data_IF_123241186576
#
_entry.id   IF_123241186576
#
_cell.length_a   1.000
_cell.length_b   1.000
_cell.length_c   1.000
_cell.angle_alpha   90.00
_cell.angle_beta   90.00
_cell.angle_gamma   90.00
#
_symmetry.space_group_name_H-M   'P 1'
#
loop_
_entity.id
_entity.type
_entity.pdbx_description
1 polymer ?
#
# COMPACT_ATOMS: atom_id res chain seq x y z
N UNK A 1 19.97 -5.27 10.45
CA UNK A 1 19.50 -4.37 12.01
C UNK A 1 17.85 -3.50 11.09
N UNK A 2 17.04 -3.52 12.60
CA UNK A 2 15.86 -2.91 11.89
C UNK A 2 15.94 -1.07 11.77
N UNK A 3 15.90 -0.82 10.96
CA UNK A 3 15.90 0.47 10.83
C UNK A 3 14.63 1.19 10.62
N UNK A 4 14.24 2.58 11.06
CA UNK A 4 12.59 3.30 10.83
C UNK A 4 12.95 4.75 10.76
N UNK A 5 11.77 5.52 10.41
CA UNK A 5 11.82 6.93 9.92
C UNK A 5 10.26 7.50 9.46
N UNK A 6 10.34 8.38 9.54
CA UNK A 6 8.45 8.90 9.50
C UNK A 6 9.27 9.84 8.04
N UNK A 7 8.21 10.08 7.19
CA UNK A 7 8.07 10.93 5.90
C UNK A 7 6.49 11.95 5.75
N UNK A 8 6.84 12.70 5.50
CA UNK A 8 5.39 13.47 5.05
C UNK A 8 4.77 13.28 3.55
N UNK A 9 3.95 13.28 3.61
CA UNK A 9 2.99 12.96 2.71
C UNK A 9 1.67 13.29 2.18
N UNK A 10 1.07 13.52 1.31
CA UNK A 10 -0.17 14.14 0.98
C UNK A 10 -1.06 13.52 1.94
N UNK A 11 -1.32 12.13 2.02
CA UNK A 11 -2.00 10.94 3.01
C UNK A 11 -1.79 11.25 4.89
N UNK A 12 -0.37 12.13 5.06
CA UNK A 12 0.23 12.64 6.25
C UNK A 12 1.45 11.79 6.37
N UNK A 13 1.79 11.80 7.58
CA UNK A 13 2.97 11.14 7.76
C UNK A 13 3.04 9.40 7.45
N UNK A 14 3.84 8.87 6.86
CA UNK A 14 3.81 7.45 7.11
C UNK A 14 4.93 7.17 8.13
N UNK A 15 5.04 5.92 8.80
CA UNK A 15 6.28 5.22 9.01
C UNK A 15 7.20 4.54 7.97
N UNK A 16 7.74 4.49 7.84
CA UNK A 16 8.75 3.52 6.96
C UNK A 16 9.63 2.60 7.91
N UNK A 17 9.40 1.79 7.55
CA UNK A 17 10.58 0.13 8.72
C UNK A 17 11.30 -0.61 7.60
N UNK A 18 12.69 -0.68 7.77
CA UNK A 18 13.34 -1.61 7.08
C UNK A 18 14.57 -2.52 7.96
N UNK A 19 15.07 -3.04 6.62
CA UNK A 19 15.95 -4.03 7.17
C UNK A 19 17.37 -3.62 6.45
N UNK A 20 18.67 -3.23 7.06
CA UNK A 20 19.71 -3.35 5.59
C UNK A 20 19.45 -4.03 5.14
N UNK A 21 19.92 -4.13 3.71
CA UNK A 21 20.03 -4.84 3.07
C UNK A 21 21.57 -4.31 1.72
N UNK A 22 22.04 -5.31 1.67
CA UNK A 22 23.62 -5.23 0.66
C UNK A 22 22.82 -4.98 -0.73
N UNK A 23 21.98 -5.51 -0.92
CA UNK A 23 21.66 -5.97 -2.39
C UNK A 23 20.12 -4.44 -2.43
N UNK A 24 19.64 -4.01 -1.98
CA UNK A 24 18.25 -3.01 -2.19
C UNK A 24 19.24 -1.87 -2.11
N UNK A 25 18.95 -1.45 -3.44
CA UNK A 25 19.35 0.01 -3.49
C UNK A 25 18.91 1.27 -2.81
N UNK A 26 20.17 1.74 -2.06
CA UNK A 26 19.84 2.81 -0.94
C UNK A 26 20.02 2.09 0.19
N UNK A 27 20.53 0.76 0.19
CA UNK A 27 20.51 0.40 1.01
C UNK A 27 19.66 -0.78 2.38
N UNK A 28 18.11 -0.35 2.25
CA UNK A 28 17.66 -1.05 2.69
C UNK A 28 16.36 -1.48 2.02
N UNK A 29 15.82 -2.54 2.65
CA UNK A 29 14.88 -3.36 2.36
C UNK A 29 13.55 -2.55 3.25
N UNK A 30 13.06 -2.75 2.37
CA UNK A 30 11.56 -1.89 3.00
C UNK A 30 10.74 -3.25 3.81
N UNK A 31 10.16 -3.00 5.17
CA UNK A 31 9.33 -4.15 5.72
C UNK A 31 7.76 -3.55 6.12
N UNK A 32 7.80 -1.84 6.44
CA UNK A 32 6.85 -1.89 6.38
C UNK A 32 6.82 -0.29 5.55
N UNK A 33 5.21 0.42 4.96
CA UNK A 33 4.93 1.46 4.94
C UNK A 33 3.65 1.80 5.84
N UNK A 34 3.38 2.43 6.21
CA UNK A 34 1.99 2.92 6.92
C UNK A 34 1.88 3.78 8.10
N UNK A 35 0.03 4.79 7.59
CA UNK A 35 0.10 5.67 8.29
C UNK A 35 0.15 5.18 10.31
N UNK A 36 1.15 5.54 10.73
CA UNK A 36 0.68 5.60 12.52
C UNK A 36 -0.40 5.84 12.89
N UNK A 37 -0.63 4.59 14.12
CA UNK A 37 -2.22 4.90 14.78
C UNK A 37 -3.47 4.32 13.76
N UNK A 38 -3.08 4.06 13.02
CA UNK A 38 -4.35 3.12 11.77
C UNK A 38 -4.26 1.88 12.54
N UNK A 39 -5.68 1.01 11.72
CA UNK A 39 -5.51 -0.65 12.33
C UNK A 39 -4.49 -1.06 11.75
N UNK A 40 -3.95 -2.22 12.34
CA UNK A 40 -2.35 -2.63 11.78
C UNK A 40 -1.19 -2.11 11.73
N UNK A 41 -1.61 -1.23 11.89
CA UNK A 41 -0.07 -0.56 11.85
C UNK A 41 1.12 -1.05 12.42
N UNK A 42 2.24 -0.88 11.81
CA UNK A 42 3.79 -1.16 12.69
C UNK A 42 3.64 -0.17 13.64
N UNK A 43 4.03 -0.94 14.96
CA UNK A 43 4.34 0.52 15.85
C UNK A 43 6.31 0.57 15.94
N UNK A 44 6.49 1.47 16.04
CA UNK A 44 8.16 1.21 16.65
C UNK A 44 8.30 0.55 17.74
N UNK A 45 9.38 -0.76 17.49
CA UNK A 45 9.77 -1.13 19.08
C UNK A 45 10.73 -1.00 19.40
N UNK A 46 11.27 -1.02 20.85
CA UNK A 46 12.38 -0.68 21.71
C UNK A 46 13.44 -1.72 20.70
N UNK A 47 14.57 -0.92 20.62
CA UNK A 47 15.77 -1.40 19.49
C UNK A 47 15.28 -1.23 18.59
N UNK A 48 14.38 -0.53 17.91
CA UNK A 48 14.99 -0.25 16.49
C UNK A 48 15.51 0.98 16.23
N UNK A 49 16.31 1.22 15.17
CA UNK A 49 17.42 2.58 14.98
C UNK A 49 16.32 3.44 14.11
N UNK A 50 16.41 4.63 15.28
CA UNK A 50 15.95 5.87 13.69
C UNK A 50 16.62 5.89 12.99
N UNK A 51 16.81 5.93 11.53
CA UNK A 51 18.09 6.76 10.85
C UNK A 51 17.31 6.97 9.37
N UNK A 52 16.91 8.60 9.19
CA UNK A 52 16.23 8.88 8.29
C UNK A 52 16.97 8.86 6.98
N UNK A 53 18.75 8.82 7.00
CA UNK A 53 19.82 8.88 5.74
C UNK A 53 19.37 7.13 5.18
N UNK A 54 18.72 6.19 5.88
CA UNK A 54 18.84 4.87 5.43
C UNK A 54 17.73 4.80 4.59
N UNK A 55 16.29 5.78 4.53
CA UNK A 55 15.50 5.60 3.48
C UNK A 55 14.92 6.96 2.80
N UNK A 56 16.48 7.75 2.40
CA UNK A 56 16.60 8.38 1.49
C UNK A 56 16.21 8.14 0.28
N UNK A 57 16.69 6.88 -0.43
CA UNK A 57 16.15 6.49 -1.92
C UNK A 57 14.65 6.19 -1.89
N UNK A 58 13.99 5.53 -1.00
CA UNK A 58 12.50 5.27 -0.36
C UNK A 58 11.81 6.13 -0.41
N UNK A 59 12.22 7.43 0.43
CA UNK A 59 11.72 8.58 0.69
C UNK A 59 11.54 9.35 -0.77
N UNK A 60 12.50 9.33 -1.63
CA UNK A 60 12.35 9.90 -3.23
C UNK A 60 11.34 9.30 -3.88
N UNK A 61 11.18 7.48 -4.24
CA UNK A 61 10.12 7.52 -4.70
C UNK A 61 9.01 7.07 -3.94
N UNK A 62 8.74 7.55 -2.93
CA UNK A 62 7.45 7.98 -2.46
C UNK A 62 7.10 9.69 -3.03
N UNK A 63 7.90 10.23 -3.06
CA UNK A 63 7.71 11.53 -3.27
C UNK A 63 7.22 11.91 -5.05
N UNK A 64 8.07 10.98 -5.81
CA UNK A 64 7.58 11.08 -7.12
C UNK A 64 6.41 10.19 -7.35
N UNK A 65 5.91 9.70 -7.13
CA UNK A 65 5.10 8.68 -6.92
C UNK A 65 3.86 9.71 -6.33
N UNK A 66 3.83 10.42 -5.30
CA UNK A 66 2.65 11.17 -5.33
C UNK A 66 2.83 12.44 -6.32
N UNK A 67 3.68 13.12 -6.74
CA UNK A 67 3.71 13.61 -7.82
C UNK A 67 3.52 13.23 -9.10
N UNK A 68 3.05 11.66 -9.23
CA UNK A 68 2.38 11.09 -10.41
C UNK A 68 3.42 10.88 -11.29
N UNK A 69 4.81 10.77 -10.78
CA UNK A 69 6.24 11.17 -11.98
C UNK A 69 6.65 9.27 -11.35
N UNK A 70 5.69 8.76 -10.63
CA UNK A 70 6.45 7.03 -10.29
C UNK A 70 4.87 6.83 -10.27
N UNK A 71 4.58 5.32 -11.35
CA UNK A 71 3.41 4.23 -11.33
C UNK A 71 3.80 2.91 -10.83
N UNK A 72 5.23 2.77 -10.44
CA UNK A 72 5.67 1.66 -9.78
C UNK A 72 6.43 1.84 -8.77
N UNK A 73 6.88 0.80 -7.96
CA UNK A 73 8.01 1.01 -6.91
C UNK A 73 8.55 0.05 -7.21
N UNK A 74 10.09 0.03 -7.54
CA UNK A 74 11.27 -1.13 -7.49
C UNK A 74 11.84 -0.76 -6.19
N UNK A 75 11.62 -1.69 -5.42
CA UNK A 75 11.96 -1.59 -4.05
C UNK A 75 12.36 -2.83 -3.51
N UNK A 76 13.44 -3.37 -3.02
CA UNK A 76 13.45 -4.14 -2.40
C UNK A 76 12.70 -4.15 -1.14
N UNK A 77 11.42 -5.47 -0.99
CA UNK A 77 10.91 -5.51 -0.01
C UNK A 77 10.88 -7.06 1.03
N UNK A 78 11.13 -7.11 2.49
CA UNK A 78 10.94 -7.93 3.28
C UNK A 78 9.63 -7.40 3.92
N UNK A 79 9.05 -8.88 3.69
CA UNK A 79 7.64 -8.63 4.06
C UNK A 79 7.42 -10.40 4.77
N UNK A 80 7.02 -10.58 5.97
CA UNK A 80 6.63 -11.62 6.76
C UNK A 80 5.10 -11.90 6.65
N UNK A 81 4.74 -12.73 6.60
CA UNK A 81 3.12 -13.10 6.51
C UNK A 81 3.04 -14.54 6.05
N UNK A 82 1.58 -15.32 6.52
CA UNK A 82 0.95 -16.48 6.21
C UNK A 82 1.60 -16.52 4.84
N UNK A 83 1.22 -18.11 4.82
CA UNK A 83 1.35 -18.54 2.89
C UNK A 83 0.24 -18.12 2.52
N UNK A 84 -1.39 -17.56 3.14
CA UNK A 84 -2.42 -17.21 2.55
C UNK A 84 -1.69 -15.44 2.34
N UNK A 85 -1.39 -15.07 3.32
CA UNK A 85 -1.20 -13.27 3.06
C UNK A 85 -0.48 -13.24 1.86
N UNK A 86 1.09 -13.92 1.43
CA UNK A 86 1.91 -14.31 0.72
C UNK A 86 1.08 -14.42 -0.84
N UNK A 87 0.53 -14.90 -0.67
CA UNK A 87 -0.35 -15.36 -2.34
C UNK A 87 -1.22 -14.18 -2.30
N UNK A 88 -2.09 -13.83 -0.95
CA UNK A 88 -3.02 -12.60 -1.56
C UNK A 88 -2.16 -11.38 -2.02
N UNK A 89 -1.15 -10.44 -1.67
CA UNK A 89 0.08 -9.61 -1.23
C UNK A 89 0.36 -9.68 -2.88
N UNK A 90 1.03 -10.82 -3.53
CA UNK A 90 1.42 -11.29 -4.74
C UNK A 90 0.56 -10.83 -5.61
N UNK A 91 -0.70 -11.02 -5.42
CA UNK A 91 -2.01 -10.80 -6.42
C UNK A 91 -2.59 -9.51 -6.57
N UNK A 92 -1.90 -8.87 -5.28
CA UNK A 92 -2.25 -7.20 -5.19
C UNK A 92 -1.00 -6.63 -5.75
N UNK A 93 0.44 -7.56 -6.11
CA UNK A 93 0.95 -6.89 -6.80
C UNK A 93 1.09 -6.26 -8.36
N UNK A 94 0.41 -7.70 -8.53
CA UNK A 94 0.02 -7.65 -10.16
C UNK A 94 -1.33 -6.73 -10.80
N UNK A 95 -1.72 -5.82 -9.71
CA UNK A 95 -2.84 -4.86 -10.10
C UNK A 95 -1.78 -3.45 -10.47
N UNK A 96 -2.53 -3.53 -11.88
CA UNK A 96 -1.35 -2.13 -12.48
C UNK A 96 -1.94 -0.78 -11.60
N UNK A 97 -1.09 0.22 -11.92
CA UNK A 97 -1.34 1.72 -11.33
C UNK A 97 -2.67 2.36 -12.52
N UNK A 98 -3.56 2.71 -11.44
CA UNK A 98 -4.95 3.76 -12.43
C UNK A 98 -5.93 2.70 -12.88
N UNK A 99 -5.57 1.18 -12.18
CA UNK A 99 -6.62 0.40 -12.21
C UNK A 99 -7.46 -0.04 -10.85
N UNK A 100 -8.43 -0.96 -10.87
CA UNK A 100 -8.83 -1.06 -10.20
C UNK A 100 -9.49 -2.88 -10.31
N UNK A 101 -9.61 -3.85 -9.15
CA UNK A 101 -10.17 -4.89 -8.75
C UNK A 101 -11.27 -4.84 -7.39
N UNK A 102 -12.10 -5.85 -8.04
CA UNK A 102 -13.09 -6.16 -6.52
C UNK A 102 -12.16 -7.37 -5.80
N UNK A 103 -12.89 -7.45 -4.50
CA UNK A 103 -12.47 -8.62 -3.65
C UNK A 103 -13.01 -9.99 -4.43
N UNK A 104 -13.71 -9.98 -4.70
CA UNK A 104 -14.25 -11.36 -5.32
C UNK A 104 -13.89 -11.80 -6.00
N UNK A 105 -13.39 -10.82 -7.81
CA UNK A 105 -12.67 -10.92 -8.56
C UNK A 105 -11.09 -11.21 -7.91
N UNK A 106 -10.58 -10.97 -6.99
CA UNK A 106 -9.26 -11.10 -6.38
C UNK A 106 -9.24 -12.87 -5.69
N UNK A 107 -10.21 -12.80 -4.88
CA UNK A 107 -10.77 -14.27 -4.54
C UNK A 107 -11.13 -15.01 -5.42
N UNK A 108 -11.65 -15.06 -6.47
CA UNK A 108 -11.27 -16.40 -7.66
C UNK A 108 -10.64 -16.24 -8.53
N UNK A 109 -9.36 -15.54 -8.36
CA UNK A 109 -8.14 -15.03 -9.30
C UNK A 109 -7.33 -16.65 -8.53
N UNK A 110 -7.58 -16.57 -6.71
CA UNK A 110 -6.83 -17.40 -5.86
C UNK A 110 -7.48 -18.74 -5.91
N UNK A 111 -8.45 -18.98 -6.57
CA UNK A 111 -9.31 -20.07 -6.69
C UNK A 111 -10.32 -20.23 -5.11
N UNK A 112 -10.94 -19.17 -4.78
CA UNK A 112 -11.58 -19.70 -3.75
C UNK A 112 -12.40 -18.55 -4.32
N UNK A 113 -14.00 -18.81 -5.06
CA UNK A 113 -14.82 -18.14 -4.75
C UNK A 113 -15.53 -17.53 -4.24
N UNK A 114 -16.09 -17.96 -3.03
CA UNK A 114 -16.40 -17.46 -1.34
C UNK A 114 -15.64 -17.19 -0.97
N UNK A 115 -14.25 -16.59 -1.22
CA UNK A 115 -13.27 -16.06 -0.32
C UNK A 115 -12.91 -14.43 -0.43
N UNK A 116 -13.82 -14.09 -0.18
CA UNK A 116 -13.78 -12.14 -0.51
C UNK A 116 -13.92 -11.93 0.93
N UNK A 117 -14.35 -12.54 1.74
CA UNK A 117 -13.76 -12.04 3.12
C UNK A 117 -12.36 -12.40 3.88
N UNK A 118 -12.23 -13.49 3.32
CA UNK A 118 -10.78 -13.65 3.76
C UNK A 118 -9.22 -13.18 2.79
N UNK A 119 -9.73 -12.88 1.92
CA UNK A 119 -8.70 -12.08 0.80
C UNK A 119 -8.76 -10.73 1.77
N UNK A 120 -10.07 -9.56 1.93
CA UNK A 120 -10.46 -8.92 2.59
C UNK A 120 -9.31 -8.85 3.76
N UNK A 121 -9.47 -9.79 5.22
CA UNK A 121 -8.76 -9.95 5.87
C UNK A 121 -7.50 -9.92 5.92
N UNK A 122 -6.72 -10.24 4.48
CA UNK A 122 -5.38 -10.72 4.31
C UNK A 122 -5.19 -9.12 3.66
N UNK A 123 -5.72 -8.58 2.68
CA UNK A 123 -5.50 -7.05 2.20
C UNK A 123 -5.44 -6.23 3.00
N UNK A 124 -6.31 -6.31 4.50
CA UNK A 124 -5.97 -5.12 5.73
C UNK A 124 -4.75 -6.00 6.23
N UNK A 125 -4.21 -7.06 6.13
CA UNK A 125 -3.13 -7.40 6.84
C UNK A 125 -1.80 -6.90 5.80
N UNK A 126 -2.07 -6.20 4.79
CA UNK A 126 -0.59 -5.52 3.87
C UNK A 126 -0.13 -4.63 4.92
N UNK A 127 1.59 -4.63 4.98
CA UNK A 127 2.25 -3.90 5.65
C UNK A 127 2.63 -2.89 4.97
N UNK A 128 3.25 -3.05 3.58
CA UNK A 128 3.52 -2.16 2.73
C UNK A 128 2.42 -1.47 2.13
N UNK A 129 1.96 -0.66 2.79
CA UNK A 129 0.94 0.40 2.13
C UNK A 129 1.20 1.45 1.10
N UNK A 130 0.16 1.54 -0.17
CA UNK A 130 0.90 1.96 -1.36
C UNK A 130 1.92 1.12 -2.44
N UNK A 131 2.85 1.05 -1.93
CA UNK A 131 3.68 -0.06 -2.41
C UNK A 131 3.44 -1.40 -2.97
N UNK A 132 2.45 -1.95 -2.34
CA UNK A 132 1.41 -2.98 -2.48
C UNK A 132 0.42 -2.57 -2.45
N UNK A 133 -0.63 -2.35 -3.81
CA UNK A 133 -1.65 -1.61 -4.03
C UNK A 133 -2.84 -1.96 -3.08
N UNK A 134 -3.28 -2.50 -2.43
CA UNK A 134 -4.72 -2.77 -1.10
C UNK A 134 -5.66 -1.79 -1.35
N UNK A 135 -5.20 -0.16 -1.87
CA UNK A 135 -5.84 0.56 -2.25
C UNK A 135 -6.47 0.22 -3.70
N UNK A 136 -6.52 -0.39 -4.27
CA UNK A 136 -6.49 -0.66 -5.98
C UNK A 136 -7.82 -1.63 -5.63
N UNK A 137 -8.22 -2.42 -4.56
CA UNK A 137 -9.00 -3.32 -4.24
C UNK A 137 -10.83 -2.85 -4.01
N UNK A 138 -11.71 -2.64 -4.44
CA UNK A 138 -13.10 -2.25 -4.12
C UNK A 138 -14.16 -2.99 -3.89
N UNK A 139 -14.94 -2.91 -3.44
CA UNK A 139 -16.51 -3.11 -3.49
C UNK A 139 -17.26 -3.96 -4.83
N UNK A 140 -17.85 -4.59 -4.98
CA UNK A 140 -18.20 -5.37 -6.29
C UNK A 140 -19.26 -4.24 -7.10
N UNK A 141 -19.58 -3.44 -5.77
CA UNK A 141 -20.71 -1.90 -6.33
C UNK A 141 -20.08 -0.41 -6.06
N UNK A 142 -18.50 -0.44 -6.16
CA UNK A 142 -17.48 0.41 -6.72
C UNK A 142 -17.38 0.85 -4.94
N UNK A 143 -17.71 0.40 -3.83
CA UNK A 143 -17.37 1.05 -2.31
C UNK A 143 -16.04 0.66 -2.11
N UNK A 144 -16.24 2.33 -1.60
CA UNK A 144 -14.99 2.00 -0.63
C UNK A 144 -14.61 1.39 0.38
N UNK A 145 -13.97 -0.07 0.88
CA UNK A 145 -14.51 -0.64 2.39
C UNK A 145 -12.56 -0.67 2.20
N UNK A 146 -12.57 -1.81 3.88
CA UNK A 146 -11.66 -2.73 4.07
C UNK A 146 -10.02 -1.86 3.86
N UNK A 147 -9.84 -0.61 3.70
CA UNK A 147 -8.81 -0.05 3.81
C UNK A 147 -8.02 0.29 5.12
N UNK A 148 -6.78 -0.07 5.55
CA UNK A 148 -6.45 0.14 6.94
C UNK A 148 -6.21 1.91 7.20
N UNK A 149 -5.45 2.25 6.17
CA UNK A 149 -5.00 3.90 6.09
C UNK A 149 -6.62 4.57 6.59
N UNK A 150 -7.74 4.27 6.16
CA UNK A 150 -9.26 4.73 6.14
C UNK A 150 -9.97 5.28 4.76
N UNK A 151 -10.84 5.01 4.57
CA UNK A 151 -11.27 5.08 2.83
C UNK A 151 -11.20 6.56 2.37
N UNK A 152 -11.00 7.95 3.47
CA UNK A 152 -10.69 8.87 2.87
C UNK A 152 -9.36 8.82 1.95
N UNK A 153 -8.09 8.28 2.48
CA UNK A 153 -6.80 8.21 2.07
C UNK A 153 -6.65 7.10 1.19
N UNK A 154 -7.36 5.95 0.79
CA UNK A 154 -7.78 5.12 -0.06
C UNK A 154 -8.46 5.77 -1.49
N UNK A 155 -9.15 7.02 -1.18
CA UNK A 155 -10.07 7.60 -2.79
C UNK A 155 -8.58 8.44 -2.72
N UNK A 156 -8.30 9.40 -2.18
CA UNK A 156 -7.07 10.15 -2.70
C UNK A 156 -6.39 9.67 -3.67
N UNK A 157 -5.44 8.31 -2.95
CA UNK A 157 -4.59 7.17 -3.89
C UNK A 157 -5.48 6.84 -5.01
N UNK A 158 -6.94 6.47 -5.32
CA UNK A 158 -7.18 6.09 -6.50
C UNK A 158 -7.48 7.68 -7.19
N UNK A 159 -7.74 9.21 -6.71
CA UNK A 159 -7.93 9.68 -7.55
C UNK A 159 -6.64 10.02 -8.30
N UNK A 160 -5.49 10.04 -7.67
CA UNK A 160 -4.08 10.63 -7.77
C UNK A 160 -3.17 9.29 -8.92
N UNK A 161 -4.15 8.65 -8.78
CA UNK A 161 -4.27 7.34 -9.86
C UNK A 161 -4.50 7.51 -11.21
N UNK A 162 -5.82 8.08 -11.35
CA UNK A 162 -6.68 8.48 -12.26
C UNK A 162 -7.65 6.85 -12.36
N UNK A 163 -8.37 6.23 -11.03
CA UNK A 163 -8.96 5.48 -10.88
C UNK A 163 -10.02 5.88 -10.76
N UNK A 164 -10.28 7.19 -10.69
CA UNK A 164 -11.74 8.04 -9.71
C UNK A 164 -12.68 6.95 -10.36
N UNK A 165 -13.22 7.21 -11.38
CA UNK A 165 -14.55 6.97 -12.44
C UNK A 165 -14.69 5.30 -11.86
N UNK A 166 -14.01 4.21 -11.49
CA UNK A 166 -14.41 2.99 -10.18
C UNK A 166 -15.40 3.33 -9.35
N UNK A 167 -15.63 4.85 -8.92
CA UNK A 167 -15.97 4.58 -7.28
C UNK A 167 -17.44 5.23 -7.29
N UNK A 168 -18.45 4.67 -6.70
CA UNK A 168 -19.81 4.75 -6.71
C UNK A 168 -20.34 6.44 -6.44
N UNK A 169 -20.66 6.94 -6.69
CA UNK A 169 -21.17 8.36 -6.42
C UNK A 169 -20.42 9.10 -7.00
N UNK A 170 -19.22 9.11 -7.35
CA UNK A 170 -18.03 10.43 -8.41
C UNK A 170 -18.75 11.47 -9.06
N UNK A 171 -18.84 12.58 -8.73
CA UNK A 171 -18.93 13.78 -9.53
C UNK A 171 -18.20 14.19 -10.60
N UNK A 172 -18.68 13.52 -12.23
CA UNK A 172 -17.22 13.79 -13.36
C UNK A 172 -16.91 14.99 -13.18
N UNK A 173 -16.73 16.31 -12.16
CA UNK A 173 -16.36 17.58 -12.42
C UNK A 173 -14.91 17.91 -11.44
N UNK A 174 -14.78 16.96 -10.84
CA UNK A 174 -13.08 16.81 -9.72
C UNK A 174 -12.22 16.79 -10.72
N UNK A 175 -12.01 16.00 -11.99
CA UNK A 175 -11.37 15.59 -12.57
C UNK A 175 -10.44 16.70 -13.03
N UNK A 176 -10.74 18.28 -13.04
CA UNK A 176 -10.05 19.67 -13.64
C UNK A 176 -9.97 20.52 -12.59
N UNK A 177 -8.67 20.58 -12.06
CA UNK A 177 -8.04 21.26 -11.32
C UNK A 177 -6.90 21.62 -11.27
#
# INVERSE_FOLDING_TARGET
MTVHTTIDSPLGTLLLVGEESPTAVGGTALAAACVPGTRRAVTVRPGWRHDPAAFEVIADRFARYFDGGLTRFDLECTVTGTDFQRRVWATLDAIPYGSTTTYGRLAAALGLPNGARAVGAANGANPLMIVRPCHRVIGADGSLTGYAGGTERKRQLLVLEGAAAALAGWPESVASS
#
